data_IF_077341118692
#
_entry.id   IF_077341118692
#
_cell.length_a   1.000
_cell.length_b   1.000
_cell.length_c   1.000
_cell.angle_alpha   90.00
_cell.angle_beta   90.00
_cell.angle_gamma   90.00
#
_symmetry.space_group_name_H-M   'P 1'
#
loop_
_entity.id
_entity.type
_entity.pdbx_description
1 polymer ?
#
# COMPACT_ATOMS: atom_id res chain seq x y z
N UNK A 1 16.28 0.62 -79.89
CA UNK A 1 17.23 0.59 -78.89
C UNK A 1 16.83 1.65 -77.39
N UNK A 2 15.88 2.39 -78.03
CA UNK A 2 15.72 3.47 -76.77
C UNK A 2 14.37 3.38 -76.20
N UNK A 3 13.56 2.20 -76.50
CA UNK A 3 12.19 1.36 -75.57
C UNK A 3 12.70 0.53 -74.03
N UNK A 4 13.96 -0.23 -74.52
CA UNK A 4 14.62 -1.10 -73.62
C UNK A 4 15.16 -0.46 -72.35
N UNK A 5 15.67 0.64 -72.88
CA UNK A 5 16.54 1.57 -71.88
C UNK A 5 15.59 2.03 -70.96
N UNK A 6 14.04 2.71 -71.14
CA UNK A 6 13.24 3.00 -70.91
C UNK A 6 12.55 1.80 -69.84
N UNK A 7 12.09 0.83 -70.35
CA UNK A 7 11.69 -0.41 -69.34
C UNK A 7 12.77 -0.81 -68.55
N UNK A 8 14.11 -0.48 -68.68
CA UNK A 8 15.20 -1.16 -67.77
C UNK A 8 15.17 0.00 -66.17
N UNK A 9 15.03 1.39 -66.92
CA UNK A 9 15.16 2.30 -65.94
C UNK A 9 13.65 2.36 -65.03
N UNK A 10 12.55 2.07 -65.43
CA UNK A 10 11.48 1.89 -64.89
C UNK A 10 11.49 0.42 -63.63
N UNK A 11 12.19 -0.61 -64.00
CA UNK A 11 12.22 -1.51 -62.88
C UNK A 11 13.47 -1.72 -61.91
N UNK A 12 14.44 -0.42 -62.54
CA UNK A 12 15.64 -0.26 -61.32
C UNK A 12 14.76 0.86 -60.76
N UNK A 13 14.05 1.70 -60.54
CA UNK A 13 13.30 2.69 -60.14
C UNK A 13 12.51 1.89 -59.20
N UNK A 14 11.21 0.86 -59.49
CA UNK A 14 10.93 0.24 -58.71
C UNK A 14 11.70 -0.66 -57.83
N UNK A 15 12.35 -1.46 -57.87
CA UNK A 15 13.36 -2.03 -56.90
C UNK A 15 13.95 -1.13 -56.07
N UNK A 16 14.46 -0.06 -56.25
CA UNK A 16 14.29 0.94 -55.46
C UNK A 16 13.64 1.66 -54.21
N UNK A 17 12.45 1.37 -54.60
CA UNK A 17 11.30 1.76 -53.82
C UNK A 17 11.05 0.29 -53.04
N UNK A 18 11.23 -0.34 -52.99
CA UNK A 18 10.54 -1.90 -52.68
C UNK A 18 11.73 -2.36 -50.91
N UNK A 19 13.02 -1.28 -51.08
CA UNK A 19 14.02 -1.96 -49.83
C UNK A 19 13.92 -0.55 -48.98
N UNK A 20 12.93 0.45 -49.38
CA UNK A 20 13.43 1.51 -48.50
C UNK A 20 12.09 1.08 -47.17
N UNK A 21 11.05 0.35 -47.05
CA UNK A 21 10.11 0.40 -46.05
C UNK A 21 10.36 0.09 -44.99
N UNK A 22 11.62 -0.96 -44.92
CA UNK A 22 12.18 -1.37 -43.66
C UNK A 22 13.38 -0.20 -42.49
N UNK A 23 13.80 0.72 -43.53
CA UNK A 23 14.15 1.69 -42.81
C UNK A 23 13.94 3.24 -42.31
N UNK A 24 12.48 3.01 -42.67
CA UNK A 24 11.74 4.14 -42.57
C UNK A 24 10.76 3.96 -40.81
N UNK A 25 11.11 2.86 -40.65
CA UNK A 25 10.59 2.27 -39.38
C UNK A 25 12.05 2.22 -38.10
N UNK A 26 12.53 3.37 -38.01
CA UNK A 26 13.31 2.97 -36.60
C UNK A 26 12.38 2.51 -35.65
N UNK A 27 13.08 1.26 -34.84
CA UNK A 27 13.18 1.25 -34.08
C UNK A 27 13.52 1.56 -32.59
N UNK A 28 12.35 2.18 -31.99
CA UNK A 28 12.44 3.23 -30.67
C UNK A 28 13.88 2.94 -29.76
N UNK A 29 14.71 3.38 -30.24
CA UNK A 29 15.87 3.41 -29.25
C UNK A 29 15.58 2.58 -27.91
N UNK A 30 15.22 3.44 -27.19
CA UNK A 30 14.34 2.83 -26.12
C UNK A 30 14.12 1.53 -25.81
N UNK A 31 13.32 0.78 -26.56
CA UNK A 31 12.93 -0.10 -26.94
C UNK A 31 13.88 -1.36 -26.72
N UNK A 32 15.09 -1.53 -28.00
CA UNK A 32 15.87 -1.98 -28.00
C UNK A 32 17.20 -1.83 -26.73
N UNK A 33 17.10 -0.96 -26.11
CA UNK A 33 17.53 -0.47 -24.61
C UNK A 33 17.24 -1.68 -23.95
N UNK A 34 15.97 -1.80 -23.54
CA UNK A 34 14.70 -2.17 -22.54
C UNK A 34 14.77 -3.68 -22.17
N UNK A 35 14.87 -4.09 -24.35
CA UNK A 35 14.89 -5.52 -24.66
C UNK A 35 16.36 -6.61 -24.39
N UNK A 36 17.11 -5.36 -24.70
CA UNK A 36 18.75 -6.03 -24.15
C UNK A 36 19.06 -6.08 -22.74
N UNK A 37 18.13 -5.11 -21.87
CA UNK A 37 18.25 -4.63 -20.32
C UNK A 37 18.07 -5.95 -19.86
N UNK A 38 16.73 -6.36 -20.26
CA UNK A 38 15.51 -7.52 -19.45
C UNK A 38 15.66 -8.37 -20.04
N UNK A 39 16.90 -9.18 -20.92
CA UNK A 39 17.29 -10.84 -21.80
C UNK A 39 18.03 -11.09 -20.86
N UNK A 40 18.40 -10.48 -19.48
CA UNK A 40 19.36 -11.50 -18.63
C UNK A 40 18.58 -11.15 -16.96
N UNK A 41 18.96 -12.82 -16.16
CA UNK A 41 18.49 -12.79 -15.01
C UNK A 41 18.92 -11.21 -14.11
N UNK A 42 20.25 -10.75 -14.12
CA UNK A 42 20.64 -9.32 -13.48
C UNK A 42 19.65 -8.03 -13.60
N UNK A 43 19.10 -8.39 -15.62
CA UNK A 43 18.43 -7.37 -16.06
C UNK A 43 16.51 -7.17 -15.69
N UNK A 44 16.35 -8.53 -15.18
CA UNK A 44 15.02 -9.16 -15.12
C UNK A 44 15.34 -8.48 -13.52
N UNK A 45 16.32 -8.83 -12.68
CA UNK A 45 16.12 -8.35 -11.17
C UNK A 45 15.81 -6.87 -11.12
N UNK A 46 16.67 -6.10 -12.09
CA UNK A 46 16.68 -4.63 -12.12
C UNK A 46 14.99 -4.13 -12.67
N UNK A 47 14.68 -5.36 -13.40
CA UNK A 47 13.13 -4.58 -13.74
C UNK A 47 12.74 -5.01 -12.71
N UNK A 48 12.57 -6.12 -11.66
CA UNK A 48 11.73 -6.15 -10.47
C UNK A 48 11.72 -5.05 -9.02
N UNK A 49 12.68 -4.73 -9.32
CA UNK A 49 13.05 -3.44 -8.33
C UNK A 49 12.64 -2.33 -8.72
N UNK A 50 12.00 -2.39 -10.17
CA UNK A 50 11.51 -1.23 -10.43
C UNK A 50 10.10 -1.46 -10.41
N UNK A 51 9.45 -1.98 -10.65
CA UNK A 51 8.58 -2.81 -10.08
C UNK A 51 7.63 -1.67 -8.66
N UNK A 52 8.65 -1.83 -7.62
CA UNK A 52 8.52 -1.19 -5.99
C UNK A 52 8.61 0.09 -6.28
N UNK A 53 9.45 0.99 -7.06
CA UNK A 53 9.73 2.11 -6.91
C UNK A 53 8.17 3.26 -6.93
N UNK A 54 7.17 2.71 -7.48
CA UNK A 54 5.85 3.64 -7.36
C UNK A 54 5.44 3.28 -5.92
N UNK A 55 5.48 2.40 -5.31
CA UNK A 55 5.42 2.26 -3.91
C UNK A 55 5.49 3.88 -3.12
N UNK A 56 6.82 4.37 -3.87
CA UNK A 56 7.58 5.18 -2.90
C UNK A 56 6.77 6.52 -3.10
N UNK A 57 6.20 6.83 -3.82
CA UNK A 57 5.27 7.91 -4.66
C UNK A 57 3.50 7.93 -4.01
N UNK A 58 3.59 6.44 -3.68
CA UNK A 58 2.28 5.68 -3.49
C UNK A 58 2.12 6.31 -1.79
N UNK A 59 2.74 5.59 -0.97
CA UNK A 59 3.02 5.87 0.38
C UNK A 59 3.68 7.04 0.61
N UNK A 60 4.40 7.36 -0.21
CA UNK A 60 4.92 8.93 0.14
C UNK A 60 3.91 10.29 0.15
N UNK A 61 2.92 10.16 0.10
CA UNK A 61 2.05 11.36 -0.12
C UNK A 61 0.58 10.52 -0.62
N UNK A 62 0.48 9.91 -1.84
CA UNK A 62 -1.11 9.84 -2.16
C UNK A 62 -2.18 8.50 -1.49
N UNK A 63 -1.63 7.64 -0.63
CA UNK A 63 -2.32 6.65 -0.21
C UNK A 63 -2.44 7.70 1.29
N UNK A 64 -1.47 8.53 1.76
CA UNK A 64 -2.17 8.97 3.16
C UNK A 64 -2.67 10.03 2.87
N UNK A 65 -2.73 10.88 1.74
CA UNK A 65 -4.01 11.80 1.29
C UNK A 65 -5.11 11.09 0.79
N UNK A 66 -5.35 10.29 0.29
CA UNK A 66 -6.79 9.64 -0.12
C UNK A 66 -7.04 8.97 0.87
N UNK A 67 -6.41 7.91 1.48
CA UNK A 67 -7.36 7.15 2.10
C UNK A 67 -6.99 7.58 3.62
N UNK A 68 -5.95 8.27 4.02
CA UNK A 68 -5.89 8.48 5.37
C UNK A 68 -7.01 9.59 5.76
N UNK A 69 -7.02 10.89 5.17
CA UNK A 69 -7.96 11.98 5.11
C UNK A 69 -9.37 11.40 4.74
N UNK A 70 -9.69 10.87 3.86
CA UNK A 70 -11.36 10.49 3.66
C UNK A 70 -11.64 9.16 4.61
N UNK A 71 -10.86 9.54 5.72
CA UNK A 71 -11.40 8.99 7.14
C UNK A 71 -11.93 9.78 8.57
N UNK A 72 -12.31 9.18 8.76
CA UNK A 72 -13.19 9.64 10.76
C UNK A 72 -12.02 9.76 11.36
N UNK A 73 -10.64 9.69 11.83
CA UNK A 73 -9.40 9.49 12.15
C UNK A 73 -8.67 11.00 12.23
N UNK A 74 -8.87 11.44 10.64
CA UNK A 74 -7.45 12.66 10.46
C UNK A 74 -8.68 13.78 9.93
N UNK A 75 -8.01 15.24 9.97
CA UNK A 75 -8.55 16.28 9.24
C UNK A 75 -7.58 17.12 8.91
N UNK A 76 -7.62 17.78 7.95
CA UNK A 76 -7.01 18.50 7.98
C UNK A 76 -6.78 20.14 8.76
N UNK A 77 -5.55 20.37 9.42
CA UNK A 77 -5.38 22.36 9.51
C UNK A 77 -5.64 23.27 8.59
N UNK A 78 -6.56 23.91 9.40
CA UNK A 78 -6.54 25.28 8.63
C UNK A 78 -7.46 25.11 7.34
N UNK A 79 -7.55 24.48 6.59
CA UNK A 79 -8.60 24.18 5.02
C UNK A 79 -8.98 22.88 5.16
N UNK A 80 -10.18 22.44 4.96
CA UNK A 80 -10.88 21.65 4.48
C UNK A 80 -10.98 21.40 3.20
N UNK A 81 -9.72 20.01 2.43
CA UNK A 81 -9.50 19.78 1.19
C UNK A 81 -10.73 18.87 1.04
N UNK A 82 -10.90 18.40 -0.40
CA UNK A 82 -11.77 17.65 -0.96
C UNK A 82 -12.23 16.60 -0.32
N UNK A 83 -10.99 15.44 0.32
CA UNK A 83 -10.64 14.37 0.47
C UNK A 83 -11.57 14.73 1.72
N UNK A 84 -11.18 15.64 3.04
CA UNK A 84 -11.81 16.24 3.83
C UNK A 84 -13.18 15.78 4.39
N UNK A 85 -14.05 16.42 3.10
CA UNK A 85 -15.50 16.68 2.82
C UNK A 85 -16.17 15.78 1.71
N UNK A 86 -15.46 14.84 1.37
CA UNK A 86 -15.87 13.34 0.55
C UNK A 86 -16.18 14.50 -0.77
N UNK A 87 -15.38 15.85 -1.10
CA UNK A 87 -15.96 16.14 -2.61
C UNK A 87 -15.20 15.91 -3.53
N UNK A 88 -15.07 14.96 -3.68
CA UNK A 88 -13.81 14.58 -4.62
C UNK A 88 -14.27 14.47 -6.11
N UNK A 89 -14.02 15.19 -6.68
CA UNK A 89 -13.90 15.47 -8.18
C UNK A 89 -13.11 14.64 -9.30
N UNK A 90 -13.16 14.50 -10.64
CA UNK A 90 -11.69 14.15 -11.82
C UNK A 90 -10.58 15.16 -11.38
N UNK A 91 -11.06 16.26 -11.53
CA UNK A 91 -10.28 17.59 -11.61
C UNK A 91 -9.40 17.51 -10.19
N UNK A 92 -9.82 16.48 -8.92
CA UNK A 92 -8.57 16.43 -7.65
C UNK A 92 -7.72 15.50 -8.36
N UNK A 93 -6.36 16.38 -8.51
CA UNK A 93 -5.09 15.95 -9.32
C UNK A 93 -4.57 14.90 -8.24
N UNK A 94 -4.70 14.36 -7.10
CA UNK A 94 -4.59 12.75 -6.30
C UNK A 94 -4.95 11.83 -7.14
N UNK A 95 -6.53 11.76 -7.57
CA UNK A 95 -7.08 10.62 -8.62
C UNK A 95 -6.12 10.06 -9.36
N UNK A 96 -5.41 11.54 -10.72
CA UNK A 96 -4.30 11.09 -11.90
C UNK A 96 -3.35 10.45 -10.68
N UNK A 97 -2.50 10.69 -10.20
CA UNK A 97 -1.14 10.98 -9.44
C UNK A 97 -1.37 9.24 -8.86
N UNK A 98 -2.97 9.35 -8.18
CA UNK A 98 -3.22 7.85 -7.79
C UNK A 98 -2.94 6.54 -8.86
N UNK A 99 -3.81 6.78 -9.58
CA UNK A 99 -3.80 6.07 -11.17
C UNK A 99 -2.65 5.71 -11.43
N UNK A 100 -1.83 6.79 -12.34
CA UNK A 100 -0.88 6.91 -13.09
C UNK A 100 0.19 5.48 -11.97
N UNK A 101 0.57 6.28 -11.12
CA UNK A 101 1.64 5.49 -10.16
C UNK A 101 0.93 4.09 -10.32
N UNK A 102 0.09 3.76 -10.06
CA UNK A 102 -0.50 2.39 -9.50
C UNK A 102 -0.27 1.28 -11.43
N UNK A 103 -0.63 1.91 -11.88
CA UNK A 103 -0.52 1.65 -13.58
C UNK A 103 0.79 1.73 -14.21
N UNK A 104 1.47 2.35 -13.60
CA UNK A 104 3.00 1.97 -13.61
C UNK A 104 3.98 0.92 -13.11
N UNK A 105 3.33 0.89 -12.11
CA UNK A 105 3.69 -0.36 -11.57
C UNK A 105 3.32 -1.72 -12.31
N UNK A 106 2.22 -1.60 -12.30
CA UNK A 106 1.15 -2.81 -13.44
C UNK A 106 2.03 -2.93 -14.74
N UNK A 107 2.14 -1.93 -15.44
CA UNK A 107 3.03 -2.37 -16.56
C UNK A 107 4.70 -2.41 -16.42
N UNK A 108 5.21 -2.25 -15.46
CA UNK A 108 6.37 -2.55 -15.06
C UNK A 108 6.48 -4.15 -15.12
N UNK A 109 5.41 -4.69 -14.00
CA UNK A 109 5.31 -6.15 -13.66
C UNK A 109 4.84 -7.06 -14.95
N UNK A 110 3.88 -6.40 -16.16
CA UNK A 110 3.64 -7.14 -17.08
C UNK A 110 4.81 -7.34 -17.63
N UNK A 111 5.83 -6.45 -18.26
CA UNK A 111 7.15 -6.04 -18.83
C UNK A 111 8.32 -7.03 -18.58
N UNK A 112 8.40 -7.06 -17.04
CA UNK A 112 8.86 -8.49 -16.45
C UNK A 112 8.26 -9.89 -16.87
N UNK A 113 7.13 -9.99 -16.65
CA UNK A 113 6.45 -11.30 -16.37
C UNK A 113 6.62 -11.90 -18.03
N UNK A 114 6.86 -10.78 -19.18
CA UNK A 114 6.43 -11.32 -20.37
C UNK A 114 8.03 -11.56 -20.79
N UNK A 115 9.01 -11.17 -20.42
CA UNK A 115 10.61 -10.98 -20.43
C UNK A 115 10.92 -12.32 -19.79
N UNK A 116 10.34 -12.82 -18.67
CA UNK A 116 10.73 -13.71 -17.88
C UNK A 116 11.24 -15.27 -18.60
N UNK A 117 10.32 -15.05 -19.71
CA UNK A 117 10.17 -16.91 -20.38
C UNK A 117 11.36 -16.53 -21.26
N UNK A 118 11.93 -15.50 -21.73
CA UNK A 118 13.02 -15.59 -23.01
C UNK A 118 14.08 -15.06 -22.27
N UNK A 119 14.59 -15.29 -20.87
CA UNK A 119 15.82 -15.21 -20.29
C UNK A 119 16.31 -16.73 -20.80
N UNK A 120 17.57 -16.74 -21.21
CA UNK A 120 17.70 -18.59 -21.40
C UNK A 120 18.65 -19.45 -20.65
N UNK A 121 18.94 -18.72 -18.97
CA UNK A 121 19.50 -19.35 -18.38
C UNK A 121 19.33 -18.33 -17.03
N UNK A 122 18.83 -19.36 -15.71
CA UNK A 122 18.83 -18.25 -14.55
C UNK A 122 19.97 -19.33 -13.37
N UNK A 123 20.60 -18.46 -12.04
CA UNK A 123 21.22 -19.01 -11.32
C UNK A 123 20.54 -20.13 -10.80
N UNK A 124 19.53 -20.67 -10.50
CA UNK A 124 18.57 -21.35 -10.14
C UNK A 124 17.75 -20.87 -10.38
N UNK A 125 16.49 -22.25 -10.53
CA UNK A 125 15.08 -22.44 -10.38
C UNK A 125 14.15 -21.62 -9.54
N UNK A 126 15.09 -21.30 -8.50
CA UNK A 126 14.82 -20.83 -6.88
C UNK A 126 14.03 -18.77 -7.77
N UNK A 127 15.68 -18.62 -8.23
CA UNK A 127 16.10 -17.28 -9.06
C UNK A 127 14.36 -16.78 -9.93
N UNK A 128 14.45 -17.80 -10.56
CA UNK A 128 13.51 -17.32 -11.77
C UNK A 128 12.09 -17.45 -11.05
N UNK A 129 11.70 -18.13 -10.01
CA UNK A 129 10.45 -18.36 -9.03
C UNK A 129 9.86 -17.46 -8.40
N UNK A 130 11.13 -16.83 -8.02
CA UNK A 130 11.16 -15.16 -6.80
C UNK A 130 10.66 -14.27 -7.75
N UNK A 131 11.38 -13.73 -9.22
CA UNK A 131 11.10 -13.19 -9.97
C UNK A 131 9.76 -13.11 -10.16
N UNK A 132 9.37 -13.94 -10.77
CA UNK A 132 7.97 -14.41 -11.03
C UNK A 132 6.67 -13.85 -10.22
N UNK A 133 7.02 -14.62 -8.71
CA UNK A 133 6.42 -14.41 -7.87
C UNK A 133 6.25 -12.68 -6.88
N UNK A 134 7.28 -12.43 -7.57
CA UNK A 134 7.39 -10.77 -6.69
C UNK A 134 6.59 -9.70 -7.60
N UNK A 135 6.72 -10.18 -9.07
CA UNK A 135 6.03 -9.03 -10.08
C UNK A 135 4.45 -9.92 -9.89
N UNK A 136 4.27 -10.68 -9.84
CA UNK A 136 2.63 -11.02 -10.03
C UNK A 136 2.21 -10.62 -7.95
N UNK A 137 3.10 -10.64 -7.28
CA UNK A 137 2.41 -9.94 -5.89
C UNK A 137 1.99 -8.84 -6.32
N UNK A 138 3.03 -7.93 -6.62
CA UNK A 138 3.19 -6.48 -6.95
C UNK A 138 1.96 -6.34 -8.13
N UNK A 139 1.76 -6.47 -9.25
CA UNK A 139 0.39 -6.13 -9.72
C UNK A 139 -0.69 -6.46 -9.45
N UNK A 140 -1.35 -7.63 -8.27
CA UNK A 140 -1.92 -7.87 -7.50
C UNK A 140 -2.03 -6.82 -6.47
N UNK A 141 -1.27 -6.18 -6.03
CA UNK A 141 -1.17 -5.34 -5.37
C UNK A 141 -1.52 -3.95 -5.57
N UNK A 142 -1.26 -3.68 -6.81
CA UNK A 142 -1.75 -2.71 -7.66
C UNK A 142 -2.76 -2.34 -7.36
N UNK A 143 -3.27 -3.34 -8.67
CA UNK A 143 -4.77 -4.03 -8.51
C UNK A 143 -5.84 -3.79 -7.68
N UNK A 144 -5.60 -3.94 -6.15
CA UNK A 144 -6.26 -3.90 -5.00
C UNK A 144 -6.44 -2.67 -5.09
N UNK A 145 -5.43 -2.39 -4.83
CA UNK A 145 -5.59 -0.77 -4.38
C UNK A 145 -6.61 0.26 -5.61
N UNK A 146 -6.61 0.10 -6.97
CA UNK A 146 -7.27 0.49 -8.04
C UNK A 146 -8.54 -0.10 -7.67
N UNK A 147 -8.71 -0.97 -7.74
CA UNK A 147 -10.17 -1.67 -7.55
C UNK A 147 -11.17 -1.35 -6.05
N UNK A 148 -10.58 -0.91 -4.84
CA UNK A 148 -10.95 -0.18 -3.87
C UNK A 148 -10.89 1.14 -4.33
N UNK A 149 -10.45 1.93 -4.19
CA UNK A 149 -10.60 3.16 -5.09
C UNK A 149 -11.34 3.68 -5.94
N UNK A 150 -11.15 3.00 -6.87
CA UNK A 150 -12.12 3.09 -8.85
C UNK A 150 -13.06 2.03 -9.10
N UNK A 151 -13.43 0.82 -8.15
CA UNK A 151 -14.43 0.23 -8.91
C UNK A 151 -13.53 -0.56 -10.20
N UNK A 152 -13.86 -0.89 -10.53
CA UNK A 152 -14.14 -1.38 -11.99
C UNK A 152 -13.06 -0.46 -13.16
N UNK A 153 -11.98 -1.38 -13.55
CA UNK A 153 -10.88 -0.38 -14.06
C UNK A 153 -10.04 -1.51 -15.19
N UNK A 154 -9.67 -0.93 -16.31
CA UNK A 154 -8.63 -1.40 -17.39
C UNK A 154 -8.12 -2.28 -17.08
N UNK A 155 -8.26 -4.08 -17.47
CA UNK A 155 -7.47 -5.18 -16.94
C UNK A 155 -6.19 -5.29 -18.10
N UNK A 156 -4.90 -4.77 -17.44
CA UNK A 156 -3.90 -4.54 -18.42
C UNK A 156 -2.94 -5.42 -18.05
N UNK A 157 -3.08 -6.98 -18.48
CA UNK A 157 -2.32 -7.86 -17.87
C UNK A 157 -0.99 -8.75 -19.35
N UNK A 158 -1.00 -7.37 -19.96
CA UNK A 158 0.22 -7.93 -21.32
C UNK A 158 1.10 -6.88 -20.99
N UNK A 159 2.14 -6.79 -21.52
CA UNK A 159 3.17 -5.63 -21.79
C UNK A 159 2.60 -4.75 -22.86
N UNK A 160 2.14 -2.94 -23.11
CA UNK A 160 2.16 -2.52 -23.72
C UNK A 160 3.30 -2.45 -24.62
N UNK A 161 2.85 -2.60 -25.89
CA UNK A 161 4.21 -2.45 -27.05
C UNK A 161 3.45 -1.21 -27.82
N UNK A 162 2.47 -1.05 -28.34
CA UNK A 162 1.97 0.00 -28.78
C UNK A 162 0.70 0.97 -28.35
N UNK A 163 0.09 2.38 -28.81
CA UNK A 163 -0.43 2.80 -27.96
C UNK A 163 -2.07 2.54 -27.95
N UNK A 164 -2.21 1.38 -28.75
CA UNK A 164 -3.55 1.06 -28.95
C UNK A 164 -3.71 -0.27 -27.89
N UNK A 165 -2.42 -1.19 -27.56
CA UNK A 165 -2.32 -2.31 -26.58
C UNK A 165 -2.86 -1.19 -25.08
N UNK A 166 -2.88 -0.31 -24.93
CA UNK A 166 -3.30 0.65 -23.59
C UNK A 166 -4.88 0.88 -23.82
N UNK A 167 -5.37 1.18 -24.83
CA UNK A 167 -7.07 1.35 -25.57
C UNK A 167 -7.79 0.27 -24.82
N UNK A 168 -7.73 0.14 -23.19
CA UNK A 168 -8.67 -0.89 -23.09
C UNK A 168 -10.03 -0.59 -22.32
N UNK A 169 -11.42 -1.51 -22.82
CA UNK A 169 -12.49 -0.50 -21.82
C UNK A 169 -12.21 -1.31 -20.22
N UNK A 170 -13.23 -0.40 -19.75
CA UNK A 170 -13.32 -0.98 -17.96
C UNK A 170 -13.56 -1.83 -17.46
N UNK A 171 -13.03 -2.71 -16.95
CA UNK A 171 -13.34 -4.15 -16.27
C UNK A 171 -14.16 -3.79 -15.24
N UNK A 172 -14.42 -5.32 -14.97
CA UNK A 172 -15.68 -5.44 -14.07
C UNK A 172 -15.42 -5.11 -12.76
N UNK A 173 -15.40 -5.20 -11.35
CA UNK A 173 -14.81 -5.70 -10.29
C UNK A 173 -14.39 -6.78 -10.15
N UNK A 174 -15.31 -7.71 -10.74
CA UNK A 174 -15.63 -8.96 -10.80
C UNK A 174 -14.30 -9.78 -11.27
N UNK A 175 -13.97 -9.13 -12.58
CA UNK A 175 -12.62 -9.41 -13.41
C UNK A 175 -11.71 -9.28 -13.14
N UNK A 176 -11.11 -7.84 -12.07
CA UNK A 176 -10.11 -7.50 -10.96
C UNK A 176 -9.95 -8.03 -10.21
N UNK A 177 -10.95 -8.42 -9.21
CA UNK A 177 -10.97 -9.45 -7.95
C UNK A 177 -10.36 -10.93 -8.94
N UNK A 178 -10.70 -11.75 -9.94
CA UNK A 178 -10.35 -13.03 -10.24
C UNK A 178 -8.59 -12.58 -10.31
N UNK A 179 -8.37 -12.00 -11.49
CA UNK A 179 -6.88 -11.90 -11.85
C UNK A 179 -6.14 -11.02 -10.28
N UNK A 180 -6.49 -11.13 -9.47
CA UNK A 180 -5.77 -10.38 -8.29
C UNK A 180 -5.67 -12.01 -7.73
N UNK A 181 -6.70 -12.91 -7.66
CA UNK A 181 -6.70 -13.87 -6.53
C UNK A 181 -5.81 -14.72 -7.64
N UNK A 182 -5.81 -14.61 -8.90
CA UNK A 182 -4.76 -15.30 -9.93
C UNK A 182 -4.08 -15.22 -8.91
N UNK A 183 -3.27 -14.08 -9.40
CA UNK A 183 -1.46 -13.51 -9.15
C UNK A 183 -1.15 -13.68 -7.45
N UNK A 184 -2.27 -13.33 -6.70
CA UNK A 184 -1.45 -14.10 -5.41
C UNK A 184 -1.60 -15.75 -4.98
N UNK A 185 -2.12 -16.38 -5.69
CA UNK A 185 -2.31 -18.00 -5.51
C UNK A 185 -1.01 -18.38 -6.25
N UNK A 186 -0.71 -17.77 -7.55
CA UNK A 186 0.32 -17.97 -8.29
C UNK A 186 1.69 -17.52 -7.17
N UNK A 187 1.64 -16.25 -6.50
CA UNK A 187 2.61 -15.70 -5.55
C UNK A 187 3.20 -16.70 -4.85
N UNK A 188 1.68 -16.99 -3.56
CA UNK A 188 1.65 -17.51 -2.57
C UNK A 188 2.30 -19.07 -2.84
N UNK A 189 2.52 -20.05 -3.98
CA UNK A 189 3.51 -20.93 -4.56
C UNK A 189 4.72 -20.59 -4.87
N UNK A 190 5.16 -19.47 -5.33
CA UNK A 190 6.74 -19.35 -6.14
C UNK A 190 7.23 -18.08 -4.75
N UNK A 191 6.78 -17.57 -3.93
CA UNK A 191 7.82 -17.04 -3.22
C UNK A 191 8.11 -17.75 -1.75
N UNK A 192 8.85 -17.68 -1.46
CA UNK A 192 9.48 -18.27 -0.42
C UNK A 192 8.90 -17.47 1.00
N UNK A 193 9.08 -18.79 2.04
CA UNK A 193 8.39 -17.88 3.60
C UNK A 193 9.71 -17.23 4.32
N UNK A 194 10.75 -17.25 3.44
CA UNK A 194 12.26 -16.46 4.08
C UNK A 194 13.14 -16.50 2.80
N UNK A 195 13.92 -15.20 2.90
CA UNK A 195 14.63 -15.35 1.95
C UNK A 195 16.29 -15.95 2.33
N UNK A 196 17.19 -16.63 1.80
CA UNK A 196 18.14 -17.48 2.50
C UNK A 196 19.43 -16.63 2.13
N UNK A 197 19.57 -15.16 1.67
CA UNK A 197 20.63 -15.06 0.56
C UNK A 197 21.38 -14.17 1.77
N UNK A 198 22.67 -14.31 2.74
CA UNK A 198 23.43 -13.11 3.48
C UNK A 198 23.74 -11.95 2.83
N UNK A 199 23.32 -11.58 1.72
CA UNK A 199 23.94 -10.43 0.98
C UNK A 199 23.16 -9.36 1.42
N UNK A 200 21.67 -9.46 2.46
CA UNK A 200 21.04 -8.32 2.54
C UNK A 200 20.25 -7.39 1.26
N UNK A 201 20.25 -7.86 0.09
CA UNK A 201 19.84 -7.57 -0.93
C UNK A 201 17.95 -8.20 -0.76
N UNK A 202 17.87 -9.29 -0.48
CA UNK A 202 16.81 -9.71 0.19
C UNK A 202 15.36 -9.02 0.94
N UNK A 203 16.28 -8.18 1.58
CA UNK A 203 15.30 -7.82 2.86
C UNK A 203 14.34 -6.91 2.03
N UNK A 204 13.18 -6.93 2.72
CA UNK A 204 12.00 -6.19 2.24
C UNK A 204 11.41 -6.63 1.14
N UNK A 205 11.64 -7.62 0.80
CA UNK A 205 10.89 -8.12 -0.80
C UNK A 205 9.83 -9.10 0.20
N UNK A 206 8.74 -8.98 -1.05
CA UNK A 206 7.71 -9.83 -0.71
C UNK A 206 8.01 -11.72 -0.35
N UNK A 207 7.65 -12.19 0.57
CA UNK A 207 7.33 -13.00 1.28
C UNK A 207 6.00 -14.20 0.82
N UNK A 208 6.55 -15.54 1.12
CA UNK A 208 4.82 -16.67 1.08
C UNK A 208 4.08 -15.54 2.35
N UNK A 209 4.29 -15.68 3.00
CA UNK A 209 3.23 -14.59 3.98
C UNK A 209 2.77 -13.44 3.59
N UNK A 210 3.50 -12.30 3.27
CA UNK A 210 3.24 -11.01 2.45
C UNK A 210 1.93 -11.67 1.33
N UNK A 211 2.39 -12.31 0.84
CA UNK A 211 1.09 -13.00 0.09
C UNK A 211 0.04 -13.50 0.45
N UNK A 212 -0.22 -14.55 1.39
CA UNK A 212 -1.05 -14.91 2.01
C UNK A 212 -1.51 -13.67 2.73
N UNK A 213 -1.17 -12.81 3.26
CA UNK A 213 -1.51 -11.71 4.31
C UNK A 213 -2.41 -10.79 2.90
N UNK A 214 -1.67 -10.63 1.79
CA UNK A 214 -2.57 -9.81 1.33
C UNK A 214 -4.17 -10.65 0.29
N UNK A 215 -3.56 -11.91 0.31
CA UNK A 215 -4.70 -12.88 0.15
C UNK A 215 -5.81 -12.69 0.98
N UNK A 216 -5.27 -12.71 2.26
CA UNK A 216 -6.23 -12.40 3.35
C UNK A 216 -7.41 -11.53 3.86
N UNK A 217 -6.56 -9.97 3.19
CA UNK A 217 -7.03 -8.98 2.94
C UNK A 217 -8.00 -8.74 1.64
N UNK A 218 -7.80 -9.40 0.70
CA UNK A 218 -8.45 -9.87 -0.79
C UNK A 218 -10.03 -9.89 -0.16
N UNK A 219 -9.68 -11.06 0.55
CA UNK A 219 -10.75 -12.32 0.96
C UNK A 219 -12.10 -11.48 2.09
N UNK A 220 -11.33 -10.47 3.10
CA UNK A 220 -11.80 -9.92 4.44
C UNK A 220 -12.45 -8.53 3.58
N UNK A 221 -12.10 -7.76 2.17
CA UNK A 221 -12.72 -7.00 2.03
C UNK A 221 -13.99 -7.88 0.79
N UNK A 222 -13.98 -8.93 0.27
CA UNK A 222 -15.04 -9.36 -0.40
C UNK A 222 -15.93 -10.31 0.73
N UNK A 223 -15.36 -9.86 1.74
CA UNK A 223 -16.63 -10.76 2.77
C UNK A 223 -16.24 -12.52 3.12
N UNK A 224 -14.86 -13.14 2.42
CA UNK A 224 -15.11 -14.77 2.01
C UNK A 224 -14.23 -14.81 3.44
N UNK A 225 -15.46 -15.11 4.22
CA UNK A 225 -14.55 -15.33 5.63
C UNK A 225 -13.34 -16.55 5.56
N UNK A 226 -14.00 -17.95 5.35
CA UNK A 226 -13.27 -18.99 5.64
C UNK A 226 -11.91 -18.46 4.13
N UNK A 227 -11.68 -18.41 3.32
CA UNK A 227 -10.96 -17.65 2.71
C UNK A 227 -9.74 -17.02 4.08
N UNK A 228 -10.05 -15.69 4.81
CA UNK A 228 -9.57 -15.28 5.37
C UNK A 228 -8.90 -15.88 6.36
N UNK A 229 -10.15 -17.30 7.35
CA UNK A 229 -9.23 -17.47 8.03
C UNK A 229 -7.58 -18.72 7.63
N UNK A 230 -8.36 -19.59 6.10
CA UNK A 230 -7.28 -19.98 5.69
C UNK A 230 -5.96 -19.57 5.49
N UNK A 231 -6.11 -18.65 5.11
CA UNK A 231 -4.96 -17.79 4.36
C UNK A 231 -3.89 -17.30 5.73
N UNK A 232 -4.36 -16.92 6.71
CA UNK A 232 -3.49 -16.22 7.66
C UNK A 232 -3.48 -17.70 8.86
N UNK A 233 -4.01 -18.32 8.85
CA UNK A 233 -3.54 -19.45 9.76
C UNK A 233 -2.24 -20.18 10.03
N UNK A 234 -1.53 -19.65 8.10
CA UNK A 234 0.10 -20.28 8.14
C UNK A 234 0.58 -19.02 8.91
N UNK A 235 -0.10 -17.96 8.66
CA UNK A 235 1.09 -16.78 9.29
C UNK A 235 0.98 -17.02 11.20
N UNK A 236 -0.53 -17.46 11.14
CA UNK A 236 -0.12 -17.42 13.28
C UNK A 236 0.73 -18.14 13.54
N UNK A 237 2.10 -17.73 14.69
CA UNK A 237 2.78 -17.64 15.07
C UNK A 237 4.29 -17.40 14.04
N UNK A 238 4.19 -17.20 13.10
CA UNK A 238 5.38 -16.60 12.49
C UNK A 238 5.51 -15.61 12.54
N UNK A 239 5.07 -14.52 12.85
CA UNK A 239 5.45 -13.26 13.01
C UNK A 239 4.77 -12.98 14.66
N UNK A 240 4.94 -11.89 15.92
CA UNK A 240 5.11 -11.57 16.97
C UNK A 240 4.52 -10.26 16.90
N UNK A 241 3.64 -10.12 17.67
CA UNK A 241 3.79 -8.28 18.42
C UNK A 241 4.90 -7.95 18.79
N UNK A 242 5.11 -6.83 18.55
CA UNK A 242 6.53 -6.43 19.54
C UNK A 242 5.98 -5.75 20.68
N UNK A 243 6.83 -5.61 21.41
CA UNK A 243 6.93 -5.32 23.06
C UNK A 243 6.46 -4.00 23.56
N UNK A 244 7.31 -3.28 22.71
CA UNK A 244 7.27 -1.84 22.47
C UNK A 244 6.31 -1.50 21.17
N UNK A 245 5.62 -0.87 21.24
CA UNK A 245 4.45 -0.38 19.98
C UNK A 245 5.51 0.31 18.98
N UNK A 246 6.03 1.14 19.24
CA UNK A 246 6.97 2.48 18.99
C UNK A 246 8.16 1.88 17.86
N UNK A 247 8.46 0.35 18.47
CA UNK A 247 9.42 0.11 17.51
C UNK A 247 9.05 -0.61 16.22
N UNK A 248 7.45 -0.66 15.94
CA UNK A 248 7.20 -0.89 14.42
C UNK A 248 7.08 0.28 13.64
N UNK A 249 7.65 1.45 14.25
CA UNK A 249 7.35 2.79 13.36
C UNK A 249 8.66 3.33 13.58
N UNK A 250 9.68 3.46 14.22
CA UNK A 250 11.08 3.76 14.64
C UNK A 250 12.56 3.99 13.90
N UNK A 251 12.17 2.86 13.22
CA UNK A 251 13.30 2.76 12.50
C UNK A 251 13.81 1.51 13.06
N UNK A 252 14.06 0.79 13.77
CA UNK A 252 14.51 -0.13 15.35
C UNK A 252 14.22 -1.77 14.75
N UNK A 253 13.15 -1.82 14.07
CA UNK A 253 13.21 -3.19 13.92
C UNK A 253 12.20 -3.51 12.65
N UNK A 254 12.86 -2.38 11.39
CA UNK A 254 12.50 -2.71 10.39
C UNK A 254 12.75 -3.97 9.95
N UNK A 255 11.34 -4.87 8.88
CA UNK A 255 11.46 -6.07 8.12
C UNK A 255 11.38 -6.87 9.77
N UNK A 256 11.50 -6.54 10.54
CA UNK A 256 11.09 -7.36 12.01
C UNK A 256 10.00 -8.10 12.18
N UNK A 257 10.27 -8.98 13.49
CA UNK A 257 8.97 -10.17 13.58
C UNK A 257 7.73 -9.46 13.99
N UNK A 258 7.52 -8.11 13.98
CA UNK A 258 6.33 -7.53 13.68
C UNK A 258 5.86 -7.09 12.55
N UNK A 259 6.48 -6.97 11.48
CA UNK A 259 6.26 -7.03 10.08
C UNK A 259 5.63 -8.30 9.21
N UNK A 260 5.17 -7.82 8.39
CA UNK A 260 4.78 -8.57 7.26
C UNK A 260 5.09 -8.41 5.75
N UNK A 261 5.33 -7.07 5.43
CA UNK A 261 5.28 -6.24 4.23
C UNK A 261 5.50 -4.84 4.93
N UNK A 262 6.75 -4.32 4.00
CA UNK A 262 6.91 -2.89 4.38
C UNK A 262 7.19 -2.33 2.86
N UNK A 263 7.16 -0.92 2.81
CA UNK A 263 7.75 0.37 1.39
C UNK A 263 8.68 0.41 2.01
N UNK A 264 10.32 -0.12 1.41
CA UNK A 264 11.50 0.15 2.28
C UNK A 264 11.62 1.46 1.21
N UNK A 265 12.39 2.22 2.73
CA UNK A 265 12.73 3.71 2.24
C UNK A 265 14.10 3.97 2.75
N UNK A 266 14.90 4.45 2.54
CA UNK A 266 16.98 4.55 3.07
C UNK A 266 17.56 3.57 1.95
N UNK A 267 18.19 3.26 2.65
CA UNK A 267 19.51 2.36 1.84
C UNK A 267 20.96 2.88 1.36
N UNK A 268 22.28 2.43 1.14
CA UNK A 268 23.39 2.55 0.83
C UNK A 268 23.53 3.40 -0.20
N UNK A 269 22.19 4.07 -1.55
CA UNK A 269 22.82 4.53 -2.11
C UNK A 269 21.98 5.45 -2.55
N UNK A 270 21.94 6.47 -1.50
CA UNK A 270 21.06 7.82 -1.37
C UNK A 270 20.28 8.39 -2.00
N UNK A 271 19.17 7.03 -1.92
CA UNK A 271 17.95 7.34 -2.15
C UNK A 271 17.27 7.80 -1.33
N UNK A 272 16.97 9.32 -1.37
CA UNK A 272 16.15 9.71 -0.43
C UNK A 272 14.78 9.49 -0.65
N UNK A 273 14.49 8.37 -0.39
CA UNK A 273 12.99 8.44 -0.79
C UNK A 273 12.03 9.11 0.22
N UNK A 274 11.04 10.07 0.15
CA UNK A 274 10.39 10.71 0.65
C UNK A 274 9.07 10.18 1.07
N UNK A 275 9.13 9.57 2.20
CA UNK A 275 8.26 9.40 2.91
C UNK A 275 7.16 11.14 3.55
N UNK A 276 6.20 10.50 3.23
CA UNK A 276 5.42 12.30 3.60
C UNK A 276 5.02 11.99 4.90
N UNK A 277 6.45 11.72 5.76
CA UNK A 277 5.82 12.30 7.47
C UNK A 277 5.11 14.17 7.54
N UNK A 278 6.06 14.70 6.66
CA UNK A 278 5.75 16.49 6.72
C UNK A 278 3.76 16.19 6.51
N UNK A 279 3.26 15.17 6.30
CA UNK A 279 1.73 15.41 6.11
C UNK A 279 1.21 15.33 7.72
N UNK A 280 2.62 14.00 8.98
CA UNK A 280 2.50 14.01 10.25
C UNK A 280 3.12 14.66 10.73
N UNK A 281 4.03 15.31 10.10
CA UNK A 281 4.73 16.75 11.10
C UNK A 281 3.62 17.48 11.87
N UNK A 282 4.77 18.02 13.35
CA UNK A 282 3.55 19.07 13.80
C UNK A 282 3.29 20.68 13.26
N UNK A 283 2.34 21.13 13.00
CA UNK A 283 1.72 22.35 12.13
C UNK A 283 3.01 22.99 11.88
N UNK A 284 3.32 23.59 12.79
CA UNK A 284 4.44 24.85 12.55
C UNK A 284 6.00 24.43 11.12
N UNK A 285 5.98 23.02 11.45
CA UNK A 285 7.01 22.52 10.45
C UNK A 285 6.21 21.88 8.89
N UNK A 286 5.24 22.79 8.81
CA UNK A 286 4.25 21.96 7.61
C UNK A 286 3.65 23.23 6.79
N UNK A 287 3.79 24.53 7.17
CA UNK A 287 3.54 25.24 6.40
C UNK A 287 1.79 25.27 6.80
N UNK A 288 1.10 24.71 7.28
CA UNK A 288 -0.20 24.89 7.61
C UNK A 288 -1.22 23.82 7.04
N UNK A 289 -0.26 22.53 5.94
CA UNK A 289 -0.95 21.48 5.55
C UNK A 289 -0.59 20.31 6.47
N UNK A 290 -0.56 19.93 7.47
CA UNK A 290 -0.82 19.00 8.27
C UNK A 290 -2.31 18.42 8.38
N UNK A 291 -2.04 16.90 8.20
CA UNK A 291 -3.04 15.99 8.83
C UNK A 291 -3.05 15.93 10.70
N UNK A 292 -3.96 16.10 10.93
CA UNK A 292 -4.39 15.87 12.83
C UNK A 292 -5.19 15.19 13.03
N UNK A 293 -5.10 14.55 14.36
CA UNK A 293 -5.76 13.58 14.56
C UNK A 293 -7.22 14.02 14.83
N UNK A 294 -8.22 13.51 14.56
CA UNK A 294 -10.05 14.11 15.25
C UNK A 294 -10.02 13.99 16.67
N UNK A 295 -10.53 15.19 17.48
CA UNK A 295 -10.57 15.21 18.84
C UNK A 295 -11.96 15.93 18.97
N UNK A 296 -13.28 14.94 19.88
CA UNK A 296 -14.05 15.76 19.93
C UNK A 296 -14.08 17.31 20.90
N UNK A 297 -13.48 17.21 21.79
CA UNK A 297 -12.88 18.10 22.62
C UNK A 297 -12.28 19.59 22.20
N UNK A 298 -11.70 19.60 20.59
CA UNK A 298 -11.44 21.00 20.06
C UNK A 298 -12.35 20.96 19.21
N UNK A 299 -13.20 23.01 19.66
CA UNK A 299 -14.13 23.84 19.29
C UNK A 299 -13.47 24.81 18.23
N UNK A 300 -12.31 24.80 17.87
CA UNK A 300 -11.85 25.87 16.89
C UNK A 300 -12.73 26.38 15.92
N UNK A 301 -12.65 27.78 15.38
CA UNK A 301 -13.14 27.75 14.14
C UNK A 301 -12.48 27.60 12.98
N UNK A 302 -12.87 26.92 12.55
CA UNK A 302 -12.22 25.61 11.62
C UNK A 302 -12.26 24.53 11.38
N UNK A 303 -13.44 24.05 11.71
CA UNK A 303 -14.27 22.89 11.64
C UNK A 303 -13.56 21.36 11.87
N UNK A 304 -13.26 21.31 13.67
CA UNK A 304 -13.67 19.49 14.03
C UNK A 304 -14.69 19.20 13.44
N UNK A 305 -14.71 18.17 13.59
CA UNK A 305 -15.56 17.11 12.94
C UNK A 305 -16.27 16.83 14.13
N UNK A 306 -16.85 17.96 15.30
CA UNK A 306 -16.84 17.29 16.23
C UNK A 306 -18.08 16.31 16.25
N UNK A 307 -18.34 15.19 15.80
CA UNK A 307 -18.97 14.00 15.64
C UNK A 307 -19.59 13.80 16.70
N UNK A 308 -18.66 13.47 18.16
CA UNK A 308 -18.60 12.96 19.27
C UNK A 308 -17.68 10.97 19.02
N UNK A 309 -16.80 10.91 17.87
CA UNK A 309 -16.36 10.15 17.25
C UNK A 309 -14.69 10.42 16.80
N UNK A 310 -14.53 11.03 17.78
CA UNK A 310 -12.57 11.25 17.53
C UNK A 310 -11.80 10.22 18.06
N UNK A 311 -10.65 9.72 17.32
CA UNK A 311 -10.09 8.97 17.48
C UNK A 311 -9.08 9.16 18.80
N UNK A 312 -9.00 10.48 19.45
CA UNK A 312 -8.70 10.74 20.81
C UNK A 312 -8.95 9.99 21.66
N UNK A 313 -10.53 10.54 21.97
CA UNK A 313 -10.71 9.45 22.48
C UNK A 313 -11.35 8.32 22.91
N UNK A 314 -11.03 7.49 21.54
CA UNK A 314 -11.46 5.89 21.62
C UNK A 314 -9.95 5.33 22.95
N UNK A 315 -8.83 6.16 22.90
CA UNK A 315 -7.62 5.42 23.81
C UNK A 315 -8.53 5.40 25.14
N UNK A 316 -8.42 3.89 25.49
CA UNK A 316 -8.64 3.59 26.79
C UNK A 316 -7.37 4.22 27.92
N UNK A 317 -7.84 4.50 29.35
CA UNK A 317 -6.85 4.89 30.29
C UNK A 317 -5.59 4.05 30.23
N UNK A 318 -4.33 3.70 30.33
CA UNK A 318 -3.12 2.92 30.66
C UNK A 318 -3.20 2.61 29.37
N UNK A 319 -3.87 2.73 27.84
CA UNK A 319 -3.38 2.29 27.05
C UNK A 319 -1.65 2.60 26.36
N UNK A 320 -0.87 2.02 26.20
CA UNK A 320 0.53 2.89 26.04
C UNK A 320 0.69 2.92 24.33
N UNK A 321 -0.31 2.80 23.34
CA UNK A 321 -0.27 2.76 22.01
C UNK A 321 -0.47 4.42 22.00
N UNK A 322 -1.25 5.48 22.36
CA UNK A 322 -2.01 6.44 23.13
C UNK A 322 -0.99 7.42 23.09
N UNK A 323 0.58 7.57 23.88
CA UNK A 323 1.65 8.24 23.95
C UNK A 323 2.66 8.08 22.53
N UNK A 324 2.95 7.05 22.01
CA UNK A 324 3.04 6.48 20.67
C UNK A 324 2.93 7.30 19.46
N UNK A 325 1.36 7.34 19.33
CA UNK A 325 0.65 7.71 18.35
C UNK A 325 0.52 9.11 18.03
N UNK A 326 -0.12 9.66 19.16
CA UNK A 326 0.12 11.12 19.57
C UNK A 326 0.86 11.80 20.68
N UNK A 327 1.21 13.34 19.94
CA UNK A 327 1.51 14.33 20.97
C UNK A 327 1.39 15.28 21.10
N UNK A 328 1.00 16.55 21.98
CA UNK A 328 0.89 17.50 22.25
C UNK A 328 1.81 18.64 21.69
N UNK A 329 1.30 19.90 21.14
CA UNK A 329 1.44 20.79 20.31
C UNK A 329 1.79 21.91 21.23
N UNK A 330 2.73 22.58 21.82
CA UNK A 330 2.07 23.86 22.14
C UNK A 330 1.59 25.29 20.93
N UNK A 331 0.55 25.74 20.82
CA UNK A 331 0.28 26.50 19.90
C UNK A 331 0.74 28.01 20.44
N UNK A 332 1.38 28.33 21.28
CA UNK A 332 1.85 29.86 22.09
C UNK A 332 3.14 29.95 21.51
N UNK A 333 3.85 28.88 20.71
CA UNK A 333 4.87 29.21 19.43
C UNK A 333 4.47 29.28 18.13
N UNK A 334 2.86 29.40 17.96
CA UNK A 334 2.29 29.30 16.72
C UNK A 334 2.31 30.64 16.08
N UNK A 335 2.43 31.16 15.09
CA UNK A 335 2.52 32.35 14.25
C UNK A 335 1.36 33.17 13.86
N UNK A 336 0.18 32.15 14.19
CA UNK A 336 -1.03 32.67 13.99
C UNK A 336 -2.33 33.02 15.54
N UNK A 337 -1.92 34.25 15.24
CA UNK A 337 -2.55 35.26 16.41
C UNK A 337 -3.88 35.11 16.86
N UNK A 338 -4.81 34.16 15.46
CA UNK A 338 -6.57 33.91 15.59
C UNK A 338 -6.61 32.83 16.25
N UNK A 339 -5.77 31.76 16.64
CA UNK A 339 -6.50 30.11 16.71
C UNK A 339 -6.40 29.99 18.67
N UNK A 340 -7.49 29.36 19.06
CA UNK A 340 -7.24 29.08 20.63
C UNK A 340 -5.79 28.54 21.14
N UNK A 341 -5.75 29.63 22.74
CA UNK A 341 -4.64 28.65 22.86
C UNK A 341 -4.68 27.66 23.30
N UNK A 342 -3.76 26.86 23.86
CA UNK A 342 -3.77 25.76 24.15
C UNK A 342 -3.08 24.32 23.63
N UNK A 343 -2.87 22.96 24.28
CA UNK A 343 -2.25 21.83 23.87
C UNK A 343 -3.12 21.24 22.53
N UNK A 344 -2.85 21.66 21.09
CA UNK A 344 -3.14 20.89 19.61
C UNK A 344 -2.30 19.36 19.73
N UNK A 345 -3.01 18.23 19.72
CA UNK A 345 -2.64 17.10 19.55
C UNK A 345 -2.34 16.89 17.52
N UNK A 346 -1.11 16.31 17.81
CA UNK A 346 -0.51 15.61 16.17
C UNK A 346 0.00 14.62 16.25
N UNK A 347 0.04 13.81 14.97
CA UNK A 347 -0.19 12.45 14.63
C UNK A 347 1.50 12.44 14.67
N UNK A 348 1.63 11.52 15.95
CA UNK A 348 3.45 11.28 16.44
C UNK A 348 4.12 10.02 15.96
N UNK A 349 3.00 9.03 15.68
CA UNK A 349 3.27 7.76 15.38
C UNK A 349 4.47 7.58 14.38
N UNK A 350 4.64 8.68 13.19
CA UNK A 350 5.64 7.96 12.32
C UNK A 350 6.67 9.58 12.27
N UNK A 351 6.77 10.32 13.80
CA UNK A 351 7.42 11.18 13.44
C UNK A 351 9.13 11.48 13.68
N UNK A 352 9.89 11.44 13.46
CA UNK A 352 11.51 11.47 13.08
C UNK A 352 11.61 13.20 13.48
N UNK A 353 12.76 13.23 14.38
CA UNK A 353 13.23 14.71 14.85
C UNK A 353 14.61 14.28 14.22
N UNK A 354 14.91 13.19 13.59
CA UNK A 354 16.74 12.97 13.80
C UNK A 354 16.64 13.22 12.13
N UNK A 355 15.86 13.31 11.20
CA UNK A 355 16.00 13.06 9.61
C UNK A 355 15.50 14.41 9.23
N UNK A 356 16.57 15.16 8.20
CA UNK A 356 16.45 16.59 7.86
C UNK A 356 16.34 16.32 6.19
N UNK A 357 15.67 17.23 5.87
CA UNK A 357 14.14 18.05 6.43
C UNK A 357 13.16 17.20 7.14
N UNK A 358 13.01 17.77 8.24
CA UNK A 358 12.00 16.90 8.90
C UNK A 358 10.58 16.29 8.25
N UNK A 359 10.36 17.05 7.12
CA UNK A 359 9.44 16.52 6.28
C UNK A 359 10.06 14.92 5.54
N UNK A 360 10.93 14.54 5.71
CA UNK A 360 11.40 13.11 5.07
C UNK A 360 12.38 12.59 5.62
N UNK A 361 11.72 11.16 5.64
CA UNK A 361 12.05 9.99 6.42
C UNK A 361 12.48 8.94 5.51
N UNK A 362 13.90 8.36 6.41
CA UNK A 362 14.28 6.71 5.76
C UNK A 362 13.82 6.13 6.41
N UNK A 363 12.99 5.85 7.69
CA UNK A 363 12.48 4.82 8.26
C UNK A 363 10.99 3.85 6.83
N UNK A 364 11.13 3.01 7.03
CA UNK A 364 10.39 2.22 6.23
C UNK A 364 8.65 2.43 6.87
N UNK A 365 7.65 2.09 5.62
CA UNK A 365 6.31 1.99 6.28
C UNK A 365 5.59 0.89 6.31
N UNK A 366 4.95 0.68 7.31
CA UNK A 366 4.63 -0.99 7.51
C UNK A 366 3.37 -1.12 6.75
N UNK A 367 3.14 -2.03 5.76
CA UNK A 367 1.96 -2.13 4.49
C UNK A 367 0.96 -3.27 5.28
N UNK A 368 1.56 -4.16 5.90
CA UNK A 368 0.87 -5.68 6.61
C UNK A 368 1.84 -5.69 7.93
N UNK A 369 1.32 -5.49 8.66
CA UNK A 369 2.14 -5.96 10.64
C UNK A 369 1.09 -7.08 10.77
N UNK A 370 1.74 -7.72 11.45
CA UNK A 370 1.25 -9.07 12.39
C UNK A 370 0.01 -8.84 13.07
N UNK A 371 -0.20 -7.53 13.50
CA UNK A 371 -1.09 -7.22 14.26
C UNK A 371 -2.56 -7.28 13.78
N UNK A 372 -2.43 -6.65 12.46
CA UNK A 372 -3.47 -6.79 11.30
C UNK A 372 -3.60 -8.32 11.28
N UNK A 373 -2.82 -8.82 10.79
CA UNK A 373 -3.65 -10.40 10.66
C UNK A 373 -3.87 -11.22 11.83
N UNK A 374 -3.67 -10.29 13.03
CA UNK A 374 -4.56 -11.28 13.99
C UNK A 374 -5.70 -10.67 14.24
N UNK A 375 -6.14 -8.92 13.82
CA UNK A 375 -7.82 -8.72 13.85
C UNK A 375 -8.48 -9.13 12.71
N UNK A 376 -7.53 -9.55 11.46
CA UNK A 376 -8.22 -10.10 10.42
C UNK A 376 -9.07 -11.25 10.96
N UNK A 377 -8.13 -12.33 11.59
CA UNK A 377 -8.57 -13.35 11.25
C UNK A 377 -9.92 -13.35 12.79
N UNK A 378 -9.14 -12.41 13.95
CA UNK A 378 -10.19 -12.87 14.82
C UNK A 378 -11.64 -11.97 14.54
N UNK A 379 -11.55 -10.98 13.28
CA UNK A 379 -12.95 -10.80 12.48
C UNK A 379 -13.85 -11.89 11.74
N UNK A 380 -12.90 -12.61 11.18
CA UNK A 380 -13.58 -13.59 9.95
C UNK A 380 -13.65 -14.40 11.26
N UNK A 381 -13.76 -14.71 12.02
CA UNK A 381 -13.93 -16.17 13.11
C UNK A 381 -15.19 -15.56 13.92
N UNK A 382 -15.28 -14.55 13.66
CA UNK A 382 -16.42 -13.62 14.67
C UNK A 382 -17.53 -13.91 13.50
N UNK A 383 -17.59 -13.54 12.28
CA UNK A 383 -18.50 -13.48 11.16
C UNK A 383 -18.89 -14.60 11.04
N UNK A 384 -18.38 -15.77 10.85
CA UNK A 384 -18.41 -17.31 10.82
C UNK A 384 -19.04 -17.81 11.44
N UNK A 385 -18.89 -17.22 13.17
CA UNK A 385 -19.86 -17.77 13.68
C UNK A 385 -19.07 -16.86 15.47
N UNK A 386 -19.62 -16.51 15.98
CA UNK A 386 -19.83 -15.96 17.67
C UNK A 386 -19.35 -17.32 18.56
N UNK A 387 -18.12 -17.77 18.85
CA UNK A 387 -17.78 -18.70 19.92
C UNK A 387 -17.17 -17.65 21.05
N UNK A 388 -18.06 -17.72 22.57
CA UNK A 388 -17.54 -17.32 23.54
C UNK A 388 -16.30 -18.11 24.01
N UNK A 389 -15.08 -16.80 24.25
CA UNK A 389 -13.59 -17.44 24.81
C UNK A 389 -12.96 -18.18 24.12
N UNK A 390 -13.70 -17.81 22.32
CA UNK A 390 -12.88 -18.94 21.51
C UNK A 390 -11.68 -17.94 20.55
N UNK A 391 -11.21 -19.00 19.83
CA UNK A 391 -10.06 -18.11 18.89
C UNK A 391 -9.98 -16.62 18.76
N UNK A 392 -11.21 -16.16 18.35
CA UNK A 392 -11.51 -14.85 18.33
C UNK A 392 -10.87 -13.55 19.37
N UNK A 393 -11.55 -14.55 20.12
CA UNK A 393 -11.22 -13.50 21.75
C UNK A 393 -9.53 -13.48 22.27
N UNK A 394 -8.56 -14.54 21.95
CA UNK A 394 -7.52 -15.32 22.20
C UNK A 394 -6.86 -13.85 21.29
N UNK A 395 -7.37 -13.99 19.85
CA UNK A 395 -6.36 -13.14 19.17
C UNK A 395 -6.71 -11.44 19.12
N UNK A 396 -7.89 -11.37 19.33
CA UNK A 396 -8.22 -9.88 20.02
C UNK A 396 -7.33 -9.26 21.10
N UNK A 397 -7.44 -10.24 22.11
CA UNK A 397 -7.01 -9.88 23.60
C UNK A 397 -5.37 -10.19 23.43
N UNK A 398 -4.56 -10.84 22.46
CA UNK A 398 -3.42 -10.66 22.49
C UNK A 398 -2.62 -9.00 22.18
N UNK A 399 -3.90 -8.57 21.08
CA UNK A 399 -3.29 -7.39 20.91
C UNK A 399 -3.45 -6.44 21.90
N UNK A 400 -4.39 -6.65 22.76
CA UNK A 400 -5.29 -5.36 23.62
C UNK A 400 -4.04 -5.49 24.71
N UNK A 401 -3.58 -6.86 25.46
CA UNK A 401 -2.70 -7.05 26.45
C UNK A 401 -1.12 -6.45 26.22
N UNK A 402 -0.74 -6.49 24.48
CA UNK A 402 0.31 -6.03 24.71
C UNK A 402 0.37 -4.21 24.37
N UNK A 403 -0.66 -3.67 24.11
CA UNK A 403 -1.46 -2.34 24.34
C UNK A 403 -1.08 -2.12 25.68
N UNK A 404 -1.07 -2.93 26.66
CA UNK A 404 -1.40 -2.63 28.17
C UNK A 404 -2.61 -2.21 28.76
N UNK A 405 -3.53 -2.93 27.99
CA UNK A 405 -4.84 -3.39 28.51
C UNK A 405 -5.67 -4.71 28.61
N UNK A 406 -6.66 -4.73 29.61
CA UNK A 406 -7.00 -5.70 30.27
C UNK A 406 -7.74 -6.55 28.84
N UNK A 407 -7.85 -7.70 28.76
CA UNK A 407 -8.40 -8.30 27.65
C UNK A 407 -10.09 -8.77 27.94
N UNK A 408 -11.04 -8.87 27.13
CA UNK A 408 -11.77 -9.01 26.78
C UNK A 408 -12.51 -10.46 26.92
N UNK A 409 -13.52 -10.46 27.66
CA UNK A 409 -14.24 -12.01 27.76
C UNK A 409 -15.87 -12.21 27.30
N UNK A 410 -16.86 -13.34 27.51
CA UNK A 410 -17.41 -13.15 26.99
C UNK A 410 -18.41 -12.87 28.39
N UNK A 411 -18.38 -12.55 29.59
CA UNK A 411 -19.07 -11.83 30.23
C UNK A 411 -19.04 -10.00 29.53
N UNK A 412 -17.84 -10.02 29.48
CA UNK A 412 -17.63 -7.89 28.78
C UNK A 412 -18.64 -8.22 27.52
N UNK A 413 -18.42 -8.71 26.42
CA UNK A 413 -18.98 -9.19 25.10
C UNK A 413 -19.54 -10.47 25.10
N UNK A 414 -20.62 -10.39 25.15
CA UNK A 414 -21.80 -11.57 25.21
C UNK A 414 -22.41 -11.72 23.74
N UNK A 415 -22.45 -11.06 22.93
CA UNK A 415 -23.12 -11.46 21.42
C UNK A 415 -22.04 -11.12 20.62
N UNK A 416 -22.45 -11.92 19.35
CA UNK A 416 -21.27 -11.45 17.85
C UNK A 416 -21.29 -9.98 17.77
N UNK A 417 -22.25 -9.31 17.51
CA UNK A 417 -22.54 -7.45 17.27
C UNK A 417 -21.15 -6.85 18.39
N UNK A 418 -21.47 -7.30 19.64
CA UNK A 418 -20.32 -6.50 20.76
C UNK A 418 -19.17 -6.72 20.91
N UNK A 419 -19.14 -7.98 20.28
CA UNK A 419 -17.85 -8.43 19.81
C UNK A 419 -17.24 -7.59 18.44
N UNK A 420 -17.98 -7.69 17.41
CA UNK A 420 -17.63 -6.72 16.26
C UNK A 420 -17.33 -5.37 16.51
N UNK A 421 -18.10 -4.52 17.73
CA UNK A 421 -17.87 -3.34 17.93
C UNK A 421 -16.55 -3.15 18.52
N UNK A 422 -16.06 -3.94 19.15
CA UNK A 422 -14.82 -3.95 20.27
C UNK A 422 -13.84 -4.44 19.24
N UNK A 423 -14.03 -4.90 18.13
CA UNK A 423 -12.71 -5.35 16.97
C UNK A 423 -12.60 -4.01 16.40
N UNK A 424 -13.53 -3.33 16.01
CA UNK A 424 -13.82 -2.33 15.39
C UNK A 424 -13.14 -1.28 15.58
N UNK A 425 -13.40 -1.14 17.20
CA UNK A 425 -12.47 -0.61 17.91
C UNK A 425 -11.18 -0.61 17.91
N UNK A 426 -11.13 -2.03 18.61
CA UNK A 426 -9.08 -2.32 18.99
C UNK A 426 -8.53 -2.00 17.34
N UNK A 427 -9.30 -2.49 15.86
CA UNK A 427 -8.76 -2.03 14.66
C UNK A 427 -8.05 -0.82 14.44
N UNK A 428 -9.13 0.00 14.63
CA UNK A 428 -9.08 1.27 14.60
C UNK A 428 -7.80 2.03 15.78
N UNK A 429 -7.93 1.78 16.52
CA UNK A 429 -6.83 2.52 17.43
C UNK A 429 -5.31 1.86 17.08
N UNK A 430 -5.24 -0.07 16.91
CA UNK A 430 -3.97 -0.56 16.79
C UNK A 430 -3.47 0.21 15.55
N UNK A 431 -4.65 0.48 14.31
CA UNK A 431 -3.70 0.44 12.50
C UNK A 431 -4.25 2.26 12.38
N UNK A 432 -3.97 2.58 13.27
CA UNK A 432 -4.05 4.47 13.00
C UNK A 432 -3.37 5.01 12.19
N UNK A 433 -3.99 5.30 11.61
CA UNK A 433 -2.99 6.91 10.47
C UNK A 433 -1.88 5.57 9.53
N UNK A 434 -2.74 4.54 9.28
CA UNK A 434 -1.94 3.56 8.77
C UNK A 434 -2.29 3.57 7.34
N UNK A 435 -3.68 4.33 7.07
CA UNK A 435 -4.17 4.12 5.96
C UNK A 435 -5.07 3.17 5.76
N UNK A 436 -5.37 2.64 6.56
CA UNK A 436 -6.40 1.29 6.59
C UNK A 436 -7.70 2.08 6.68
N UNK A 437 -8.04 2.65 7.86
CA UNK A 437 -9.42 3.35 8.22
C UNK A 437 -10.36 3.41 7.16
N UNK A 438 -10.29 3.75 6.18
CA UNK A 438 -10.99 4.29 5.07
C UNK A 438 -11.71 3.57 4.35
N UNK A 439 -10.90 1.81 4.00
CA UNK A 439 -11.03 0.56 3.52
C UNK A 439 -11.77 0.08 4.47
N UNK A 440 -11.42 0.11 5.70
CA UNK A 440 -12.47 -0.57 6.75
C UNK A 440 -13.97 0.07 7.10
N UNK A 441 -13.95 0.96 7.02
CA UNK A 441 -15.18 1.61 6.91
C UNK A 441 -16.39 1.76 6.13
N UNK A 442 -15.53 1.91 4.73
CA UNK A 442 -16.24 1.30 3.16
C UNK A 442 -16.82 0.02 3.28
N UNK A 443 -15.78 -1.03 3.78
CA UNK A 443 -16.46 -2.74 3.68
C UNK A 443 -17.34 -2.35 4.68
N UNK A 444 -17.54 -2.12 6.02
CA UNK A 444 -18.60 -2.41 6.78
C UNK A 444 -19.54 -1.38 6.71
N UNK A 445 -19.82 -0.57 5.35
CA UNK A 445 -20.52 0.45 5.12
C UNK A 445 -20.99 1.25 6.13
N UNK A 446 -19.97 1.92 6.97
CA UNK A 446 -20.23 2.83 7.57
C UNK A 446 -19.33 4.23 7.20
N UNK A 447 -18.82 3.85 6.30
CA UNK A 447 -18.37 5.39 5.47
C UNK A 447 -19.59 6.23 5.61
N UNK A 448 -19.30 7.42 6.10
CA UNK A 448 -20.36 8.84 5.98
C UNK A 448 -19.58 9.67 5.66
#
# INVERSE_FOLDING_TARGET
>A
MNNYIKHIGLVLIGILFYNCSKILEPEPEGQVALDALLSTEEGLITGVNGIFQPLHSIYGGTMVQMAGRSSDDTWTWRKETESDIFNIDEAFGLIETTWENHYRGITRANTVLERLPLVESFSSDEMRRYIEGQSKFMRAYYYFNLVRFYGGVPLLVNEIKTPADAELPRSSIQEIYTQIKLDLGDAITLLPTAYSGGSGKEVGRPTKYAALALMATVNLELEEWEGVVSNTAEIIGKGRLLENYADNFNGSQENGAGSIFEVQYGGETGATTINSRGTYSPPDLQGGAANLPTDDTWNGEGGSLSSGNGIVQEYEPGDKRKDVTLAGYDLDNFLFPDQPKGSLLYINKFFNEVDQPITQSTWNFPIIRYADVLLMRAEALNEIGYTPNGEAFDLLNEVRVNAGLGGHDALSLTTQQEFREALIKERRIELAFESKRYFDLNRWGILR
#
